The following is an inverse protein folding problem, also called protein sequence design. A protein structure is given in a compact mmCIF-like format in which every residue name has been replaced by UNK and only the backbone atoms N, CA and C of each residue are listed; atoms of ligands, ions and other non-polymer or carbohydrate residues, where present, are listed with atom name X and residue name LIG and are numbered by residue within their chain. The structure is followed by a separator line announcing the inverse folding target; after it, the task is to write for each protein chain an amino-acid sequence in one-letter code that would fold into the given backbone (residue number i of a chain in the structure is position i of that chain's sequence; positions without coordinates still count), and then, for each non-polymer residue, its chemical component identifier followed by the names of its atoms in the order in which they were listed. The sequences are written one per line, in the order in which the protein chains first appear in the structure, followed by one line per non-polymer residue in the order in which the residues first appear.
data_IF_151688957217
#
_entry.id   IF_151688957217
#
_cell.length_a   1.000
_cell.length_b   1.000
_cell.length_c   1.000
_cell.angle_alpha   90.00
_cell.angle_beta   90.00
_cell.angle_gamma   90.00
#
_symmetry.space_group_name_H-M   'P 1'
#
loop_
_entity.id
_entity.type
_entity.pdbx_description
1 polymer ?
#
# COMPACT_ATOMS: atom_id res chain seq x y z
N UNK A 1 -0.65 -22.57 3.75
CA UNK A 1 -0.13 -21.47 3.40
C UNK A 1 1.23 -20.98 4.31
N UNK A 2 2.41 -20.98 3.70
CA UNK A 2 3.94 -20.70 4.31
C UNK A 2 3.66 -19.44 4.40
N UNK A 3 4.09 -18.52 5.52
CA UNK A 3 4.07 -17.02 5.90
C UNK A 3 5.40 -16.89 6.02
N UNK A 4 6.37 -16.37 5.25
CA UNK A 4 7.47 -15.79 6.09
C UNK A 4 7.59 -14.72 6.26
N UNK A 5 7.56 -14.38 8.26
CA UNK A 5 7.56 -13.14 9.11
C UNK A 5 9.21 -12.81 8.97
N UNK A 6 8.97 -11.67 8.10
CA UNK A 6 10.74 -11.10 8.22
C UNK A 6 10.00 -9.46 8.72
N UNK A 7 10.67 -9.65 10.35
CA UNK A 7 11.04 -8.30 10.70
C UNK A 7 11.71 -7.39 10.30
N UNK A 8 10.96 -6.32 9.81
CA UNK A 8 12.12 -5.34 9.47
C UNK A 8 12.40 -4.06 10.81
N UNK A 9 13.90 -4.31 10.91
CA UNK A 9 14.28 -3.86 11.93
C UNK A 9 14.67 -2.34 11.66
N UNK A 10 14.11 -1.49 11.78
CA UNK A 10 14.32 0.11 11.62
C UNK A 10 14.45 1.41 12.75
N UNK A 11 15.25 2.10 12.48
CA UNK A 11 14.60 3.47 13.53
C UNK A 11 13.39 4.31 13.40
N UNK A 12 12.86 4.62 14.41
CA UNK A 12 11.27 4.76 14.21
C UNK A 12 10.54 5.82 13.54
N UNK A 13 12.07 6.85 12.95
CA UNK A 13 11.95 7.84 11.48
C UNK A 13 11.20 6.89 10.31
N UNK A 14 11.98 5.84 10.18
CA UNK A 14 12.65 4.86 9.09
C UNK A 14 10.86 4.32 8.94
N UNK A 15 10.53 3.35 9.92
CA UNK A 15 9.32 3.02 10.04
C UNK A 15 7.98 3.98 9.58
N UNK A 16 7.95 5.13 10.13
CA UNK A 16 6.80 6.20 9.96
C UNK A 16 7.46 6.64 8.73
N UNK A 17 8.67 6.91 8.29
CA UNK A 17 8.49 7.24 6.68
C UNK A 17 7.63 5.98 5.69
N UNK A 18 8.18 4.77 5.75
CA UNK A 18 7.43 3.24 5.44
C UNK A 18 6.14 3.33 5.19
N UNK A 19 5.31 3.27 6.86
CA UNK A 19 4.03 3.77 6.82
C UNK A 19 3.10 4.56 6.00
N UNK A 20 4.27 6.34 5.61
CA UNK A 20 3.12 6.94 4.83
C UNK A 20 3.45 6.83 3.35
N UNK A 21 4.85 6.29 3.48
CA UNK A 21 4.69 5.70 1.64
C UNK A 21 3.97 4.42 1.17
N UNK A 22 3.37 3.46 1.80
CA UNK A 22 2.54 2.52 1.99
C UNK A 22 0.68 2.82 2.37
N UNK A 23 0.64 3.91 2.56
CA UNK A 23 -0.95 4.87 2.71
C UNK A 23 -0.63 5.55 1.56
N UNK A 24 0.47 6.15 1.08
CA UNK A 24 0.03 6.78 -0.50
C UNK A 24 -0.24 6.16 -1.43
N UNK A 25 1.20 5.12 -1.50
CA UNK A 25 0.61 4.21 -2.70
C UNK A 25 -0.88 3.00 -2.38
N UNK A 26 -1.31 2.96 -1.47
CA UNK A 26 -2.63 2.09 -1.09
C UNK A 26 -3.81 3.09 -1.75
N UNK A 27 -3.80 4.85 -1.44
CA UNK A 27 -4.36 5.51 -1.75
C UNK A 27 -4.36 5.39 -3.08
N UNK A 28 -3.35 5.58 -4.21
CA UNK A 28 -3.27 5.56 -5.53
C UNK A 28 -3.73 4.50 -6.27
N UNK A 29 -3.64 3.42 -5.33
CA UNK A 29 -4.18 2.08 -5.98
C UNK A 29 -5.18 1.40 -5.83
N UNK A 30 -5.94 2.58 -4.90
CA UNK A 30 -7.78 2.68 -4.40
C UNK A 30 -8.27 3.13 -5.52
N UNK A 31 -7.79 4.63 -5.66
CA UNK A 31 -7.74 5.35 -6.73
C UNK A 31 -8.13 4.81 -8.31
N UNK A 32 -7.17 3.88 -8.89
CA UNK A 32 -6.76 3.61 -10.24
C UNK A 32 -7.96 2.21 -10.27
N UNK A 33 -8.20 1.93 -8.86
CA UNK A 33 -9.09 0.84 -9.24
C UNK A 33 -10.36 1.07 -9.19
N UNK A 34 -10.96 2.15 -8.42
CA UNK A 34 -11.88 2.82 -8.29
C UNK A 34 -12.72 3.09 -9.88
N UNK A 35 -11.15 3.70 -10.83
CA UNK A 35 -11.63 4.58 -11.71
C UNK A 35 -11.84 3.61 -12.74
N UNK A 36 -10.62 2.16 -12.59
CA UNK A 36 -11.47 0.82 -13.40
C UNK A 36 -12.85 0.67 -13.43
N UNK A 37 -13.56 0.44 -12.49
CA UNK A 37 -14.92 0.26 -12.00
C UNK A 37 -15.79 0.81 -12.28
N UNK A 38 -15.64 2.63 -12.39
CA UNK A 38 -16.35 3.29 -12.80
C UNK A 38 -16.44 3.54 -14.58
N UNK A 39 -15.23 2.57 -15.37
CA UNK A 39 -15.06 2.92 -16.52
C UNK A 39 -15.75 1.50 -17.10
N UNK A 40 -15.47 0.49 -16.64
CA UNK A 40 -15.81 -1.03 -16.80
C UNK A 40 -17.69 -1.18 -17.12
N UNK A 41 -18.33 -0.67 -18.09
CA UNK A 41 -19.55 -0.79 -18.43
C UNK A 41 -20.32 0.27 -19.18
N UNK A 42 -19.31 1.32 -19.58
CA UNK A 42 -19.54 2.11 -20.87
C UNK A 42 -19.02 1.39 -22.09
#
# INVERSE_FOLDING_TARGET
MLVFEFKAYGKSAQIKAIDDAIRTAQFIRNSCIRLWMDVQGT
#
